data_IF_189348309165
#
_entry.id   IF_189348309165
#
_cell.length_a   1.000
_cell.length_b   1.000
_cell.length_c   1.000
_cell.angle_alpha   90.00
_cell.angle_beta   90.00
_cell.angle_gamma   90.00
#
_symmetry.space_group_name_H-M   'P 1'
#
loop_
_entity.id
_entity.type
_entity.pdbx_description
1 polymer ?
#
# COMPACT_ATOMS: atom_id res chain seq x y z
N UNK A 1 0.97 12.95 -16.93
CA UNK A 1 1.12 12.86 -15.09
C UNK A 1 0.49 11.75 -14.99
N UNK A 2 2.07 11.20 -14.49
CA UNK A 2 1.48 9.94 -13.55
C UNK A 2 0.55 9.51 -12.23
N UNK A 3 -0.04 8.67 -11.95
CA UNK A 3 -0.88 8.53 -10.86
C UNK A 3 0.16 8.31 -9.51
N UNK A 4 -0.27 8.62 -8.45
CA UNK A 4 1.22 8.63 -7.58
C UNK A 4 1.12 6.92 -7.03
N UNK A 5 0.34 6.43 -7.19
CA UNK A 5 0.35 4.78 -7.17
C UNK A 5 1.55 4.42 -7.69
N UNK A 6 1.54 4.77 -9.57
CA UNK A 6 2.60 4.28 -9.89
C UNK A 6 3.57 4.88 -9.72
N UNK A 7 3.71 6.20 -9.57
CA UNK A 7 5.04 6.95 -9.26
C UNK A 7 5.97 5.92 -8.23
N UNK A 8 5.21 5.39 -7.15
CA UNK A 8 5.12 4.88 -6.31
C UNK A 8 5.90 3.48 -6.88
N UNK A 9 5.43 2.28 -7.61
CA UNK A 9 5.76 1.66 -8.20
C UNK A 9 6.68 1.32 -8.73
N UNK A 10 7.08 2.60 -9.82
CA UNK A 10 8.22 2.90 -10.24
C UNK A 10 10.03 2.76 -9.42
N UNK A 11 9.53 3.62 -8.24
CA UNK A 11 10.48 3.43 -7.27
C UNK A 11 10.94 2.52 -6.80
N UNK A 12 10.01 1.55 -6.36
CA UNK A 12 9.67 0.64 -5.33
C UNK A 12 10.53 -0.48 -6.14
N UNK A 13 10.14 -0.57 -7.78
CA UNK A 13 10.85 -1.53 -8.52
C UNK A 13 12.05 -1.23 -9.43
N UNK A 14 12.52 0.26 -9.35
CA UNK A 14 13.38 0.70 -9.98
C UNK A 14 13.03 0.99 -11.59
N UNK A 15 11.95 0.94 -11.89
CA UNK A 15 11.32 0.81 -13.23
C UNK A 15 11.30 2.56 -14.26
N UNK A 16 12.63 2.94 -14.55
CA UNK A 16 12.52 3.96 -15.58
C UNK A 16 13.14 4.87 -14.96
N UNK A 17 13.55 4.95 -13.40
CA UNK A 17 13.94 5.69 -12.13
C UNK A 17 14.98 4.64 -10.93
N UNK A 18 16.01 5.28 -10.47
CA UNK A 18 16.72 4.24 -9.09
C UNK A 18 15.99 4.03 -8.30
N UNK A 19 15.68 2.81 -7.60
CA UNK A 19 15.03 2.39 -6.58
C UNK A 19 15.23 2.84 -5.66
N UNK A 20 13.95 3.39 -4.98
CA UNK A 20 13.96 4.26 -3.39
C UNK A 20 13.23 4.03 -2.65
N UNK A 21 12.95 3.25 -1.76
CA UNK A 21 12.07 2.71 -1.06
C UNK A 21 11.57 4.16 -0.40
N UNK A 22 12.00 4.69 0.16
CA UNK A 22 11.70 6.39 0.48
C UNK A 22 10.52 6.81 -0.01
N UNK A 23 11.06 6.92 -1.76
CA UNK A 23 9.93 7.67 -2.57
C UNK A 23 8.93 6.86 -2.71
N UNK A 24 9.04 6.06 -3.08
CA UNK A 24 7.53 5.02 -2.91
C UNK A 24 7.23 5.19 -2.14
N UNK A 25 7.39 4.88 -0.47
CA UNK A 25 6.47 5.15 0.53
C UNK A 25 5.75 6.54 0.48
N UNK A 26 6.19 7.43 -0.11
CA UNK A 26 5.49 8.64 -0.13
C UNK A 26 4.91 9.15 -1.40
N UNK A 27 4.82 8.27 -2.25
CA UNK A 27 3.97 8.61 -3.59
C UNK A 27 2.73 6.95 -2.97
N UNK A 28 3.06 5.97 -2.09
CA UNK A 28 1.44 5.64 -1.53
C UNK A 28 0.99 6.28 -0.81
N UNK A 29 1.80 6.72 0.32
CA UNK A 29 1.15 7.76 1.29
C UNK A 29 0.23 8.58 0.83
N UNK A 30 0.95 9.55 -0.60
CA UNK A 30 0.17 10.34 -1.13
C UNK A 30 -1.32 9.79 -1.96
N UNK A 31 -1.41 8.58 -2.60
CA UNK A 31 -2.26 8.20 -3.18
C UNK A 31 -3.12 7.60 -1.68
N UNK A 32 -2.99 6.87 -0.91
CA UNK A 32 -4.12 6.43 -0.24
C UNK A 32 -4.27 7.44 0.60
N UNK A 33 -4.12 8.73 1.09
CA UNK A 33 -4.47 9.89 1.61
C UNK A 33 -5.34 10.25 0.42
N UNK A 34 -5.49 10.26 -0.79
CA UNK A 34 -6.45 10.99 -1.94
C UNK A 34 -7.66 9.37 -2.14
N UNK A 35 -7.05 8.92 -1.56
CA UNK A 35 -8.61 7.52 -1.48
C UNK A 35 -8.47 6.29 -2.68
N UNK A 36 -7.05 6.28 -3.41
CA UNK A 36 -6.89 5.23 -4.03
C UNK A 36 -6.50 3.72 -3.36
N UNK A 37 -7.49 3.31 -3.41
CA UNK A 37 -7.66 1.90 -3.35
C UNK A 37 -6.44 1.22 -3.02
N UNK A 38 -6.11 0.85 -4.13
CA UNK A 38 -4.76 0.40 -4.56
C UNK A 38 -3.35 0.76 -4.18
N UNK A 39 -3.37 2.40 -3.88
CA UNK A 39 -2.78 2.96 -3.06
C UNK A 39 -2.22 2.46 -1.27
N UNK A 40 -3.50 1.98 -1.08
CA UNK A 40 -3.97 2.54 0.43
C UNK A 40 -3.30 0.73 0.38
N UNK A 41 -3.33 -0.08 -0.14
CA UNK A 41 -2.87 -1.52 0.00
C UNK A 41 -1.36 -1.20 -0.33
N UNK A 42 -0.61 -0.64 -0.96
CA UNK A 42 0.79 -0.59 -1.30
C UNK A 42 1.15 0.09 -0.06
N UNK A 43 0.91 0.77 0.41
CA UNK A 43 0.94 1.48 1.76
C UNK A 43 1.10 0.82 2.70
N UNK A 44 -0.13 -0.14 3.27
CA UNK A 44 -0.20 -1.49 4.01
C UNK A 44 1.08 -2.49 4.07
N UNK A 45 1.62 -2.57 2.78
CA UNK A 45 2.58 -3.46 2.18
C UNK A 45 3.37 -2.69 2.42
N UNK A 46 4.14 -1.73 2.66
CA UNK A 46 5.32 -0.78 3.00
C UNK A 46 5.13 -0.87 4.86
N UNK A 47 4.54 -0.26 5.63
CA UNK A 47 4.23 -0.68 6.69
C UNK A 47 4.76 -2.34 7.25
N UNK A 48 3.63 -3.02 6.38
CA UNK A 48 4.49 -4.57 6.75
C UNK A 48 5.57 -5.22 7.08
N UNK A 49 6.05 -4.37 5.78
CA UNK A 49 7.41 -4.88 5.38
C UNK A 49 8.87 -3.93 5.93
N UNK A 50 8.28 -3.04 6.70
CA UNK A 50 9.04 -1.85 6.82
C UNK A 50 9.95 -1.19 5.11
N UNK A 51 9.04 -1.17 4.60
CA UNK A 51 9.91 -0.24 2.91
C UNK A 51 9.86 0.89 3.12
N UNK A 52 10.71 1.80 3.26
CA UNK A 52 10.85 3.16 3.09
C UNK A 52 9.82 4.06 4.62
N UNK A 53 9.50 2.76 5.39
CA UNK A 53 9.50 3.56 6.75
C UNK A 53 9.61 2.36 7.89
N UNK A 54 9.44 2.32 8.99
CA UNK A 54 9.89 1.51 9.89
C UNK A 54 8.55 0.58 10.27
N UNK A 55 8.43 -0.80 10.15
CA UNK A 55 7.85 -1.61 10.06
C UNK A 55 6.53 -1.56 11.62
N UNK A 56 5.27 -1.61 10.91
CA UNK A 56 4.79 -1.32 11.97
C UNK A 56 3.37 -1.73 11.43
N UNK A 57 3.12 -3.07 12.25
CA UNK A 57 2.06 -3.87 11.99
C UNK A 57 0.25 -3.24 12.10
N UNK A 58 0.32 -2.27 13.68
CA UNK A 58 -1.07 -1.58 13.50
C UNK A 58 -1.02 -0.45 12.01
N UNK A 59 -0.21 -0.28 11.78
CA UNK A 59 -0.67 0.71 10.47
C UNK A 59 -0.70 -0.73 9.40
N UNK A 60 0.04 -1.46 8.83
CA UNK A 60 -0.50 -2.32 7.91
C UNK A 60 -1.90 -2.91 8.10
N UNK A 61 -2.07 -2.88 9.29
CA UNK A 61 -3.22 -3.77 9.17
C UNK A 61 -4.73 -2.44 9.34
N UNK A 62 -4.57 -1.42 9.37
CA UNK A 62 -5.21 -0.29 9.33
C UNK A 62 -5.95 0.57 7.69
N UNK A 63 -4.40 0.47 7.12
CA UNK A 63 -4.48 0.35 5.77
C UNK A 63 -4.95 -0.45 4.56
N UNK A 64 -4.68 -1.77 5.41
CA UNK A 64 -5.34 -3.48 4.51
C UNK A 64 -6.71 -2.94 4.55
N UNK A 65 -7.07 -2.78 5.73
CA UNK A 65 -9.00 -2.58 6.74
C UNK A 65 -9.68 -1.49 5.58
N UNK A 66 -8.95 -0.03 5.66
CA UNK A 66 -9.82 0.74 4.68
C UNK A 66 -9.66 0.67 3.22
N UNK A 67 -8.67 -0.11 2.60
CA UNK A 67 -8.95 -0.89 1.07
C UNK A 67 -9.29 -1.79 1.14
N UNK A 68 -10.07 -2.75 2.22
CA UNK A 68 -10.64 -3.61 1.67
C UNK A 68 -11.94 -3.69 1.74
N UNK A 69 -12.74 -2.44 2.36
CA UNK A 69 -13.34 -2.00 2.79
C UNK A 69 -14.39 -1.71 1.60
N UNK A 70 -14.10 -1.39 0.55
CA UNK A 70 -14.83 -1.31 -0.50
C UNK A 70 -15.41 -2.88 -1.03
N UNK A 71 -14.57 -3.84 -0.80
CA UNK A 71 -15.19 -5.02 -0.99
C UNK A 71 -15.58 -5.53 -2.25
N UNK A 72 -14.91 -4.91 -3.03
CA UNK A 72 -15.25 -5.07 -4.69
C UNK A 72 -13.83 -5.85 -5.29
N UNK A 73 -13.36 -6.42 -6.55
CA UNK A 73 -11.91 -6.21 -7.03
C UNK A 73 -10.64 -6.07 -6.97
N UNK A 74 -10.81 -4.84 -6.21
CA UNK A 74 -10.08 -3.57 -6.34
C UNK A 74 -9.37 -3.93 -4.61
N UNK A 75 -10.18 -4.46 -4.17
CA UNK A 75 -10.05 -4.73 -3.00
C UNK A 75 -9.27 -5.47 -2.60
N UNK A 76 -9.49 -6.60 -3.51
CA UNK A 76 -9.01 -8.39 -3.39
C UNK A 76 -7.67 -8.08 -2.55
N UNK A 77 -6.35 -7.52 -3.22
CA UNK A 77 -4.92 -7.86 -2.61
C UNK A 77 -5.19 -7.27 -1.17
N UNK A 78 -6.04 -6.69 -0.42
CA UNK A 78 -5.94 -6.61 0.71
C UNK A 78 -6.76 -7.10 1.38
N UNK A 79 -8.15 -7.38 1.27
CA UNK A 79 -8.65 -8.92 1.73
C UNK A 79 -7.35 -10.03 1.60
N UNK A 80 -7.00 -10.32 1.20
CA UNK A 80 -5.97 -11.32 1.05
C UNK A 80 -4.42 -11.14 2.05
N UNK A 81 -4.26 -10.04 2.00
CA UNK A 81 -3.42 -9.58 2.74
C UNK A 81 -3.87 -10.05 4.34
N UNK A 82 -4.80 -9.25 4.76
CA UNK A 82 -5.47 -9.66 6.18
C UNK A 82 -5.87 -10.79 5.86
N UNK A 83 -6.10 -11.89 5.34
CA UNK A 83 -6.51 -13.17 5.77
C UNK A 83 -5.36 -13.87 6.02
N UNK A 84 -4.18 -13.81 5.17
CA UNK A 84 -2.79 -14.53 5.42
C UNK A 84 -2.55 -13.72 6.86
N UNK A 85 -2.99 -12.54 7.05
CA UNK A 85 -2.17 -12.11 8.98
C UNK A 85 -3.45 -12.69 9.99
N UNK A 86 -4.38 -13.20 9.45
CA UNK A 86 -5.32 -13.94 10.32
C UNK A 86 -6.48 -13.00 11.01
N UNK A 87 -7.17 -11.81 10.01
CA UNK A 87 -7.81 -10.67 10.38
C UNK A 87 -8.72 -10.83 9.51
N UNK A 88 -10.30 -10.75 10.12
CA UNK A 88 -11.25 -10.64 9.10
C UNK A 88 -10.98 -9.22 8.45
N UNK A 89 -11.55 -8.95 6.91
CA UNK A 89 -11.42 -7.80 6.51
C UNK A 89 -12.17 -6.89 6.99
N UNK A 90 -13.99 -7.47 7.32
CA UNK A 90 -14.63 -6.11 7.92
C UNK A 90 -14.79 -6.37 9.49
#
# INVERSE_FOLDING_TARGET
>A
MKAPRYLGLMYLNGEGVAKNAKTAFAYFMQAAEEGDITGQYWLGHCYENGIGTAKDMTQAVRWYQKSAARGDHVSQPAIDALNRLGIKAN
#
